data_IF_522734103586
#
_entry.id   IF_522734103586
#
_cell.length_a   1.000
_cell.length_b   1.000
_cell.length_c   1.000
_cell.angle_alpha   90.00
_cell.angle_beta   90.00
_cell.angle_gamma   90.00
#
_symmetry.space_group_name_H-M   'P 1'
#
loop_
_entity.id
_entity.type
_entity.pdbx_description
1 polymer ?
#
# COMPACT_ATOMS: atom_id res chain seq x y z
N UNK A 1 -10.27 7.08 -8.86
CA UNK A 1 -9.53 7.71 -7.10
C UNK A 1 -9.55 8.56 -7.04
N UNK A 2 -9.32 9.62 -5.81
CA UNK A 2 -9.19 11.00 -5.60
C UNK A 2 -7.58 11.33 -4.96
N UNK A 3 -7.22 12.40 -5.67
CA UNK A 3 -5.70 12.54 -5.22
C UNK A 3 -5.31 12.45 -3.59
N UNK A 4 -6.14 12.65 -3.32
CA UNK A 4 -5.78 12.87 -1.70
C UNK A 4 -5.73 11.37 -0.94
N UNK A 5 -6.77 10.50 -1.87
CA UNK A 5 -6.81 9.17 -1.23
C UNK A 5 -5.38 8.37 -2.04
N UNK A 6 -4.91 8.75 -3.12
CA UNK A 6 -3.65 8.24 -3.08
C UNK A 6 -3.04 8.98 -2.34
N UNK A 7 -2.87 10.11 -1.77
CA UNK A 7 -2.06 10.58 -0.85
C UNK A 7 -1.52 9.59 -0.15
N UNK A 8 -2.98 9.27 0.96
CA UNK A 8 -3.55 8.42 1.68
C UNK A 8 -2.59 6.92 1.48
N UNK A 9 -2.99 6.37 0.98
CA UNK A 9 -2.69 5.33 0.11
C UNK A 9 -1.18 5.36 0.13
N UNK A 10 -0.69 5.56 -0.83
CA UNK A 10 0.78 5.82 -0.59
C UNK A 10 1.77 6.37 0.62
N UNK A 11 1.09 7.22 1.58
CA UNK A 11 1.51 7.51 3.21
C UNK A 11 1.51 5.29 3.83
N UNK A 12 0.38 5.08 3.67
CA UNK A 12 0.51 4.27 4.26
C UNK A 12 1.01 2.49 3.97
N UNK A 13 1.16 2.43 2.51
CA UNK A 13 1.70 1.12 2.01
C UNK A 13 3.33 1.65 1.60
N UNK A 14 3.78 3.02 1.82
CA UNK A 14 5.86 2.79 2.09
C UNK A 14 5.87 3.12 3.41
N UNK A 15 4.73 2.87 4.29
CA UNK A 15 5.31 2.45 5.96
C UNK A 15 5.11 0.90 5.87
N UNK A 16 4.26 0.24 5.62
CA UNK A 16 3.95 -1.26 4.53
C UNK A 16 5.42 -1.66 4.38
N UNK A 17 5.83 -1.49 3.43
CA UNK A 17 7.12 -1.72 2.65
C UNK A 17 8.30 -1.57 3.68
N UNK A 18 8.55 -0.80 4.95
CA UNK A 18 9.51 -0.91 5.42
C UNK A 18 9.03 -1.39 6.84
N UNK A 19 7.86 -2.15 6.73
CA UNK A 19 7.69 -3.21 7.92
C UNK A 19 8.43 -4.47 7.57
N UNK A 20 8.99 -5.67 8.80
CA UNK A 20 9.63 -6.64 8.84
C UNK A 20 8.60 -7.68 7.50
N UNK A 21 8.98 -7.86 6.12
CA UNK A 21 8.10 -8.38 5.75
C UNK A 21 9.44 -9.31 4.90
N UNK A 22 8.58 -10.57 4.19
CA UNK A 22 9.45 -11.69 3.38
C UNK A 22 9.51 -10.60 2.25
N UNK A 23 10.94 -10.96 1.67
CA UNK A 23 11.73 -10.43 0.42
C UNK A 23 10.17 -10.76 -0.86
N UNK A 24 9.57 -11.79 -1.17
CA UNK A 24 8.75 -12.33 -1.86
C UNK A 24 7.71 -11.70 -1.72
N UNK A 25 7.61 -10.94 -0.46
CA UNK A 25 5.91 -10.13 -0.28
C UNK A 25 6.10 -8.42 -0.60
N UNK A 26 7.45 -8.29 -0.35
CA UNK A 26 7.80 -7.17 -0.44
C UNK A 26 7.92 -6.70 -2.11
N UNK A 27 8.33 -7.46 -2.35
CA UNK A 27 8.45 -7.55 -4.27
C UNK A 27 7.09 -7.43 -4.98
N UNK A 28 6.19 -8.11 -4.08
CA UNK A 28 4.79 -8.38 -5.17
C UNK A 28 3.97 -6.82 -4.53
N UNK A 29 4.27 -6.60 -3.14
CA UNK A 29 3.93 -4.53 -2.79
C UNK A 29 4.57 -4.00 -3.53
N UNK A 30 5.69 -3.86 -3.87
CA UNK A 30 6.45 -2.98 -4.85
C UNK A 30 6.09 -2.63 -5.56
N UNK A 31 5.75 -4.05 -7.18
CA UNK A 31 5.32 -4.00 -7.83
C UNK A 31 3.85 -3.63 -7.76
N UNK A 32 2.80 -3.59 -6.89
CA UNK A 32 1.31 -2.43 -6.88
C UNK A 32 1.76 -1.41 -6.40
N UNK A 33 2.42 -0.99 -5.49
CA UNK A 33 3.21 0.35 -5.50
C UNK A 33 3.58 0.88 -6.93
N UNK A 34 4.17 0.54 -7.55
CA UNK A 34 4.35 0.96 -9.01
C UNK A 34 3.21 1.07 -9.74
N UNK A 35 2.06 0.35 -10.05
CA UNK A 35 0.83 -0.15 -10.65
C UNK A 35 0.28 1.03 -10.09
N UNK A 36 -0.02 1.22 -8.78
CA UNK A 36 -0.48 2.47 -8.58
C UNK A 36 -0.55 3.89 -8.64
N UNK A 37 0.93 3.82 -8.92
CA UNK A 37 1.72 4.95 -9.41
C UNK A 37 1.29 5.46 -10.71
N UNK A 38 1.47 4.58 -11.65
CA UNK A 38 0.83 4.27 -13.07
C UNK A 38 -0.47 5.14 -13.10
N UNK A 39 -1.40 4.47 -12.23
CA UNK A 39 -3.00 4.61 -12.24
C UNK A 39 -3.12 6.13 -12.41
N UNK A 40 -2.39 6.83 -11.12
CA UNK A 40 -2.03 7.67 -10.49
C UNK A 40 -1.63 8.76 -11.05
N UNK A 41 -0.95 8.91 -12.59
CA UNK A 41 -0.55 9.46 -13.33
C UNK A 41 -1.58 9.25 -14.42
N UNK A 42 -2.05 8.22 -14.88
CA UNK A 42 -3.01 8.59 -15.37
C UNK A 42 -4.82 9.15 -15.64
N UNK A 43 -4.90 8.93 -14.15
CA UNK A 43 -6.27 9.59 -13.94
C UNK A 43 -6.39 10.74 -13.04
N UNK A 44 -5.09 11.30 -12.76
CA UNK A 44 -4.64 12.59 -12.99
C UNK A 44 -3.71 13.38 -13.68
N UNK A 45 -3.63 13.04 -14.86
CA UNK A 45 -2.63 13.55 -15.70
C UNK A 45 -2.90 15.12 -16.55
N UNK A 46 -3.50 15.91 -15.89
CA UNK A 46 -3.95 17.27 -15.70
C UNK A 46 -3.02 18.21 -14.69
N UNK A 47 -2.33 17.40 -13.86
CA UNK A 47 -1.72 17.57 -12.76
C UNK A 47 -0.51 17.80 -12.80
N UNK A 48 0.75 19.12 -11.70
CA UNK A 48 1.85 18.90 -12.39
C UNK A 48 2.67 17.38 -11.61
N UNK A 49 3.54 17.37 -12.35
CA UNK A 49 3.99 16.08 -12.02
C UNK A 49 4.65 15.99 -10.28
N UNK A 50 5.01 17.35 -9.96
CA UNK A 50 5.47 17.54 -8.63
C UNK A 50 4.85 16.97 -7.79
N UNK A 51 3.31 17.08 -7.75
CA UNK A 51 2.01 16.40 -7.06
C UNK A 51 1.86 15.16 -7.29
N UNK A 52 2.50 14.27 -7.90
CA UNK A 52 2.10 13.10 -8.55
C UNK A 52 2.51 12.20 -8.23
N UNK A 53 4.63 12.34 -8.44
CA UNK A 53 5.68 11.85 -7.80
C UNK A 53 5.63 11.35 -6.31
N UNK A 54 5.27 12.14 -5.51
CA UNK A 54 5.34 12.14 -4.24
C UNK A 54 4.02 11.13 -3.70
N UNK A 55 3.39 11.03 -4.38
CA UNK A 55 2.27 9.86 -3.61
C UNK A 55 2.51 8.68 -3.37
N UNK A 56 3.62 8.24 -4.08
CA UNK A 56 3.97 6.67 -3.90
C UNK A 56 5.77 6.83 -3.63
N UNK A 57 6.51 7.17 -4.14
CA UNK A 57 7.37 7.41 -3.83
C UNK A 57 8.16 8.58 -3.19
N UNK A 58 7.18 9.06 -1.74
CA UNK A 58 7.76 10.39 -1.53
C UNK A 58 8.78 9.50 -0.08
N UNK A 59 9.37 10.43 0.94
CA UNK A 59 9.89 10.54 1.75
C UNK A 59 9.24 9.81 3.08
N UNK A 60 7.97 10.71 3.53
CA UNK A 60 6.95 10.48 4.48
C UNK A 60 6.25 9.37 4.21
N UNK A 61 5.97 8.74 5.36
CA UNK A 61 5.53 7.38 5.83
C UNK A 61 5.11 7.11 7.10
N UNK A 62 3.55 6.19 7.03
CA UNK A 62 3.49 5.89 8.07
C UNK A 62 4.45 4.76 8.88
N UNK A 63 4.71 5.17 10.51
CA UNK A 63 5.13 4.24 10.93
C UNK A 63 4.56 3.09 11.96
N UNK A 64 5.06 1.99 11.83
CA UNK A 64 3.98 0.84 12.39
C UNK A 64 5.08 0.27 13.59
N UNK A 65 4.84 0.44 15.06
CA UNK A 65 5.58 0.20 16.23
C UNK A 65 4.98 -1.09 16.41
N UNK A 66 4.01 -1.51 16.31
CA UNK A 66 3.73 -2.78 16.85
C UNK A 66 2.83 -3.72 15.57
N UNK A 67 2.81 -5.15 15.59
CA UNK A 67 1.70 -5.61 14.67
C UNK A 67 0.48 -5.20 14.36
N UNK A 68 -0.41 -4.74 15.81
CA UNK A 68 -1.83 -4.52 15.40
C UNK A 68 -1.93 -3.01 14.44
N UNK A 69 -0.74 -2.25 14.95
CA UNK A 69 -0.62 -0.96 14.00
C UNK A 69 -0.76 -1.16 12.40
N UNK A 70 0.28 -2.18 12.04
CA UNK A 70 0.83 -2.37 10.61
C UNK A 70 -0.68 -3.23 10.59
N UNK A 71 -1.33 -3.97 10.97
CA UNK A 71 -2.54 -4.52 10.35
C UNK A 71 -3.76 -2.99 10.30
N UNK A 72 -4.04 -2.40 10.91
CA UNK A 72 -4.83 -1.46 10.97
C UNK A 72 -4.28 -0.62 9.44
N UNK A 73 -2.80 -0.38 9.71
CA UNK A 73 -2.85 0.17 8.43
C UNK A 73 -2.90 -0.65 7.00
N UNK A 74 -2.92 -1.89 6.93
CA UNK A 74 -3.19 -2.67 5.75
C UNK A 74 -4.98 -2.34 5.72
N UNK A 75 -5.75 -2.40 6.93
CA UNK A 75 -6.92 -2.25 6.09
C UNK A 75 -7.64 -0.61 5.93
N UNK A 76 -6.52 0.06 6.44
CA UNK A 76 -6.88 1.23 5.73
C UNK A 76 -6.54 1.07 4.40
N UNK A 77 -6.05 1.00 3.86
CA UNK A 77 -5.24 0.54 2.18
C UNK A 77 -6.22 0.01 2.12
N UNK A 78 -6.95 -1.41 2.23
CA UNK A 78 -8.00 -1.85 1.79
C UNK A 78 -9.19 -0.79 1.75
N UNK A 79 -9.80 -0.32 2.67
CA UNK A 79 -10.81 0.86 2.87
C UNK A 79 -10.44 1.63 1.63
N UNK A 80 -9.47 2.35 1.65
CA UNK A 80 -9.04 3.27 0.12
C UNK A 80 -9.13 2.50 -1.06
N UNK A 81 -8.50 1.30 -1.35
CA UNK A 81 -8.88 0.77 -2.90
C UNK A 81 -10.16 0.65 -2.77
N UNK A 82 -11.30 0.34 -1.94
CA UNK A 82 -12.22 -0.26 -2.18
C UNK A 82 -13.33 0.80 -2.10
N UNK A 83 -12.72 2.23 -1.74
CA UNK A 83 -13.73 3.08 -1.98
C UNK A 83 -13.37 4.31 -3.25
N UNK A 84 -12.21 3.91 -3.47
CA UNK A 84 -11.42 4.54 -4.26
C UNK A 84 -11.47 3.65 -6.21
N UNK A 85 -11.79 2.45 -5.92
CA UNK A 85 -11.89 2.08 -7.20
C UNK A 85 -13.09 0.52 -7.58
N UNK A 86 -14.42 0.64 -8.43
CA UNK A 86 -15.14 -0.58 -8.84
C UNK A 86 -15.12 -1.52 -8.67
N UNK A 87 -15.51 -2.52 -8.43
CA UNK A 87 -15.39 -4.29 -8.63
C UNK A 87 -15.00 -4.47 -9.88
N UNK A 88 -13.51 -4.62 -10.18
CA UNK A 88 -12.97 -5.19 -11.14
C UNK A 88 -11.84 -6.11 -10.86
N UNK A 89 -11.35 -6.88 -12.14
CA UNK A 89 -10.15 -7.79 -11.88
C UNK A 89 -9.00 -7.12 -10.98
N UNK A 90 -8.17 -5.92 -11.50
CA UNK A 90 -6.95 -4.79 -10.88
C UNK A 90 -7.41 -4.98 -10.12
N UNK A 91 -8.41 -4.38 -9.32
CA UNK A 91 -8.71 -4.31 -7.68
C UNK A 91 -8.93 -5.57 -6.70
N UNK A 92 -9.34 -6.52 -7.58
CA UNK A 92 -9.27 -7.34 -6.43
C UNK A 92 -7.65 -7.97 -6.51
N UNK A 93 -6.78 -8.30 -7.58
CA UNK A 93 -5.42 -8.29 -7.50
C UNK A 93 -4.71 -7.68 -6.62
N UNK A 94 -5.20 -6.58 -6.78
CA UNK A 94 -4.17 -5.92 -5.59
C UNK A 94 -4.82 -6.27 -4.06
N UNK A 95 -6.05 -6.56 -3.76
CA UNK A 95 -6.41 -6.82 -2.48
C UNK A 95 -5.74 -8.31 -2.30
N UNK A 96 -5.45 -9.08 -3.00
CA UNK A 96 -4.98 -10.35 -3.11
C UNK A 96 -3.27 -10.07 -2.14
N UNK A 97 -3.11 -8.98 -2.90
CA UNK A 97 -1.28 -8.61 -1.90
C UNK A 97 -1.42 -8.30 -0.94
N UNK A 98 -2.50 -7.26 -0.41
CA UNK A 98 -2.58 -6.77 0.77
C UNK A 98 -3.12 -8.15 1.98
N UNK A 99 -3.90 -9.28 1.44
CA UNK A 99 -4.10 -10.65 2.33
C UNK A 99 -2.43 -11.18 2.34
N UNK A 100 -1.75 -11.15 1.52
CA UNK A 100 -0.42 -11.78 0.87
C UNK A 100 0.38 -10.88 2.82
N UNK A 101 0.26 -9.96 2.80
CA UNK A 101 1.23 -8.86 3.23
C UNK A 101 0.43 -9.19 5.25
N UNK A 102 -0.17 -8.99 5.08
CA UNK A 102 -1.06 -9.54 6.50
C UNK A 102 -0.66 -10.86 7.38
N UNK A 103 -0.93 -12.21 6.06
CA UNK A 103 -0.57 -13.02 6.83
C UNK A 103 1.31 -13.54 6.89
N UNK A 104 1.86 -13.09 6.19
CA UNK A 104 3.41 -12.60 6.27
C UNK A 104 4.03 -12.02 7.47
N UNK A 105 3.34 -10.58 7.47
CA UNK A 105 3.11 -9.90 8.73
C UNK A 105 3.37 -10.37 10.27
N UNK A 106 1.48 -11.14 10.28
CA UNK A 106 1.42 -12.16 11.27
C UNK A 106 2.35 -13.42 11.65
N UNK A 107 2.92 -13.98 10.51
CA UNK A 107 3.86 -15.49 10.73
C UNK A 107 4.99 -14.87 11.53
N UNK A 108 5.77 -13.60 10.40
CA UNK A 108 6.91 -13.25 11.08
C UNK A 108 6.78 -12.65 12.69
N UNK A 109 5.72 -11.82 13.03
CA UNK A 109 5.45 -11.64 14.58
C UNK A 109 5.31 -12.84 15.64
N UNK A 110 4.73 -13.62 15.18
CA UNK A 110 4.80 -14.98 15.60
C UNK A 110 5.95 -15.62 16.07
N UNK A 111 7.48 -15.88 14.64
CA UNK A 111 8.76 -15.86 14.85
C UNK A 111 9.52 -15.49 15.50
N UNK A 112 8.82 -13.79 16.08
CA UNK A 112 10.15 -13.47 17.30
C UNK A 112 9.87 -12.98 18.35
N UNK A 113 8.28 -13.86 18.63
CA UNK A 113 8.18 -14.29 20.19
C UNK A 113 8.42 -15.74 20.51
N UNK A 114 8.76 -16.59 19.98
CA UNK A 114 9.31 -17.85 19.55
C UNK A 114 11.05 -18.29 19.73
#
# INVERSE_FOLDING_TARGET
MSLQQHRDLGFILRGVSWSNLSSRVLDKLSSTISTLDDWANYEHSDKASDQIDRLYYGSDRAKYATLDDLLKGVNGARALILSGYQECRPRRDIMKVLDLVERDASKRAQKQVA
#
